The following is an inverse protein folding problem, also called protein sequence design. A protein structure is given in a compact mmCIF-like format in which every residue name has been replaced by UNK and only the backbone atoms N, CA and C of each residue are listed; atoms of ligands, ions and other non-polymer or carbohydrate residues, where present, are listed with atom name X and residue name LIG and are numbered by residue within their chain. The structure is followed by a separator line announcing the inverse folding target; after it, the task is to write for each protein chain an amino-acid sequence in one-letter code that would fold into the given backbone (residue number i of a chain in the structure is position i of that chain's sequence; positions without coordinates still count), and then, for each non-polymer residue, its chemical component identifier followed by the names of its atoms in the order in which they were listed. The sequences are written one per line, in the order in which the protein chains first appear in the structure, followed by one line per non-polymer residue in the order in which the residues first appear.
data_IF_319791650347
#
_entry.id   IF_319791650347
#
_cell.length_a   1.000
_cell.length_b   1.000
_cell.length_c   1.000
_cell.angle_alpha   90.00
_cell.angle_beta   90.00
_cell.angle_gamma   90.00
#
_symmetry.space_group_name_H-M   'P 1'
#
loop_
_entity.id
_entity.type
_entity.pdbx_description
1 polymer ?
2 non-polymer ?
3 non-polymer ?
4 non-polymer ?
5 non-polymer ?
6 water ?
#
# COMPACT_ATOMS: atom_id res chain seq x y z
N UNK A 1 11.47 -8.52 -12.92
CA UNK A 1 11.51 -7.26 -13.61
C UNK A 1 10.73 -6.20 -12.86
N UNK A 2 10.33 -5.18 -13.59
CA UNK A 2 9.71 -3.96 -13.04
C UNK A 2 8.43 -4.34 -12.31
N UNK A 3 7.56 -5.14 -12.92
CA UNK A 3 6.26 -5.48 -12.28
C UNK A 3 6.48 -6.27 -10.98
N UNK A 4 7.42 -7.21 -10.99
CA UNK A 4 7.71 -7.95 -9.75
C UNK A 4 8.22 -6.98 -8.71
N UNK A 5 9.08 -6.03 -9.09
CA UNK A 5 9.60 -5.07 -8.11
C UNK A 5 8.47 -4.28 -7.47
N UNK A 6 7.42 -3.92 -8.21
CA UNK A 6 6.28 -3.18 -7.61
C UNK A 6 5.69 -4.08 -6.52
N UNK A 7 5.54 -5.38 -6.79
CA UNK A 7 5.02 -6.34 -5.81
C UNK A 7 5.94 -6.45 -4.60
N UNK A 8 7.25 -6.51 -4.84
CA UNK A 8 8.21 -6.61 -3.74
C UNK A 8 8.10 -5.37 -2.84
N UNK A 9 8.14 -4.19 -3.44
CA UNK A 9 8.07 -2.95 -2.65
C UNK A 9 6.74 -2.89 -1.89
N UNK A 10 5.65 -3.19 -2.56
CA UNK A 10 4.31 -3.15 -1.91
C UNK A 10 4.21 -4.11 -0.73
N UNK A 11 4.97 -5.18 -0.71
CA UNK A 11 4.92 -6.18 0.37
C UNK A 11 5.54 -5.64 1.65
N UNK A 12 6.30 -4.54 1.58
CA UNK A 12 6.87 -3.95 2.82
C UNK A 12 6.98 -2.45 2.60
N UNK A 13 5.89 -1.82 2.22
CA UNK A 13 5.90 -0.48 1.56
C UNK A 13 6.36 0.60 2.54
N UNK A 14 5.84 0.61 3.76
CA UNK A 14 6.17 1.66 4.76
C UNK A 14 7.69 1.67 4.95
N UNK A 15 8.30 0.50 5.07
CA UNK A 15 9.76 0.37 5.33
C UNK A 15 10.54 0.80 4.08
N UNK A 16 10.19 0.29 2.91
CA UNK A 16 10.94 0.65 1.67
C UNK A 16 10.77 2.14 1.42
N UNK A 17 9.56 2.68 1.59
CA UNK A 17 9.27 4.10 1.33
C UNK A 17 10.15 4.97 2.21
N UNK A 18 10.16 4.71 3.51
CA UNK A 18 11.00 5.51 4.44
C UNK A 18 12.48 5.35 4.12
N UNK A 19 12.94 4.13 3.84
CA UNK A 19 14.40 3.93 3.62
C UNK A 19 14.81 4.58 2.29
N UNK A 20 13.96 4.54 1.26
CA UNK A 20 14.28 5.22 -0.02
C UNK A 20 14.25 6.73 0.17
N UNK A 21 13.24 7.26 0.85
CA UNK A 21 13.14 8.72 1.10
C UNK A 21 14.34 9.18 1.92
N UNK A 22 14.75 8.39 2.92
CA UNK A 22 15.93 8.77 3.73
C UNK A 22 17.17 8.73 2.83
N UNK A 23 17.29 7.73 1.95
CA UNK A 23 18.45 7.66 1.04
C UNK A 23 18.52 8.92 0.18
N UNK A 24 17.37 9.42 -0.26
CA UNK A 24 17.25 10.67 -1.05
C UNK A 24 17.69 11.85 -0.19
N UNK A 25 17.12 12.02 1.01
CA UNK A 25 17.41 13.21 1.85
C UNK A 25 18.89 13.17 2.26
N UNK A 26 19.47 11.99 2.47
CA UNK A 26 20.88 11.90 2.92
C UNK A 26 21.82 12.12 1.73
N UNK A 27 21.45 11.66 0.53
CA UNK A 27 22.30 11.89 -0.67
C UNK A 27 22.24 13.36 -1.08
N UNK A 28 21.09 14.01 -0.90
CA UNK A 28 20.84 15.39 -1.39
C UNK A 28 20.31 16.24 -0.24
N UNK A 29 21.17 16.55 0.76
CA UNK A 29 20.69 17.27 1.93
C UNK A 29 20.03 18.62 1.61
N UNK A 30 20.43 19.28 0.53
CA UNK A 30 19.81 20.58 0.18
C UNK A 30 18.35 20.43 -0.20
N UNK A 31 17.92 19.21 -0.54
CA UNK A 31 16.49 18.95 -0.87
C UNK A 31 15.59 19.20 0.35
N UNK A 32 16.18 19.46 1.52
CA UNK A 32 15.41 19.88 2.72
C UNK A 32 14.91 21.33 2.58
N UNK A 33 15.34 22.07 1.56
CA UNK A 33 14.66 23.35 1.23
C UNK A 33 13.13 23.16 1.23
N UNK A 34 12.63 22.00 0.78
CA UNK A 34 11.17 21.71 0.61
C UNK A 34 10.60 20.92 1.79
N UNK A 35 11.42 20.54 2.79
CA UNK A 35 11.04 19.71 3.97
C UNK A 35 11.68 20.32 5.24
N UNK A 36 11.31 21.54 5.60
CA UNK A 36 11.96 22.28 6.72
C UNK A 36 11.70 21.57 8.05
N UNK A 37 10.61 20.79 8.16
CA UNK A 37 10.30 20.06 9.41
C UNK A 37 11.27 18.89 9.61
N UNK A 38 12.06 18.52 8.58
CA UNK A 38 12.93 17.32 8.67
C UNK A 38 14.38 17.74 8.99
N UNK A 39 14.67 19.04 9.09
CA UNK A 39 16.02 19.56 9.43
C UNK A 39 16.35 19.18 10.88
N UNK A 40 17.60 18.78 11.14
CA UNK A 40 18.10 18.55 12.50
C UNK A 40 17.58 17.27 13.13
N UNK A 41 17.31 16.26 12.31
CA UNK A 41 16.75 14.97 12.75
C UNK A 41 17.52 13.81 12.13
N UNK A 42 17.88 12.83 12.96
CA UNK A 42 18.50 11.60 12.48
C UNK A 42 17.42 10.74 11.80
N UNK A 43 17.84 9.69 11.09
CA UNK A 43 16.86 8.80 10.45
C UNK A 43 15.87 8.24 11.46
N UNK A 44 16.34 7.77 12.61
CA UNK A 44 15.41 7.15 13.59
C UNK A 44 14.44 8.20 14.13
N UNK A 45 14.88 9.45 14.30
CA UNK A 45 13.98 10.54 14.71
C UNK A 45 12.94 10.80 13.63
N UNK A 46 13.35 10.86 12.36
CA UNK A 46 12.35 11.08 11.27
C UNK A 46 11.32 9.96 11.27
N UNK A 47 11.73 8.70 11.41
CA UNK A 47 10.78 7.56 11.36
C UNK A 47 9.75 7.73 12.48
N UNK A 48 10.08 8.45 13.55
CA UNK A 48 9.21 8.64 14.74
C UNK A 48 8.22 9.80 14.53
N UNK A 49 8.38 10.59 13.46
CA UNK A 49 7.57 11.79 13.17
C UNK A 49 6.37 11.38 12.31
N UNK A 50 5.16 11.62 12.79
CA UNK A 50 3.95 11.04 12.21
C UNK A 50 3.84 11.42 10.73
N UNK A 51 4.10 12.68 10.38
CA UNK A 51 3.83 13.07 8.97
C UNK A 51 4.95 12.51 8.09
N UNK A 52 6.14 12.33 8.63
CA UNK A 52 7.22 11.69 7.83
C UNK A 52 6.72 10.32 7.40
N UNK A 53 6.24 9.48 8.31
CA UNK A 53 5.82 8.11 7.94
C UNK A 53 4.56 8.14 7.09
N UNK A 54 3.60 8.98 7.46
CA UNK A 54 2.27 9.04 6.78
C UNK A 54 2.46 9.57 5.36
N UNK A 55 3.10 10.72 5.20
CA UNK A 55 3.24 11.35 3.87
C UNK A 55 4.12 10.47 3.01
N UNK A 56 5.20 9.92 3.56
CA UNK A 56 6.13 9.11 2.73
C UNK A 56 5.40 7.87 2.24
N UNK A 57 4.58 7.24 3.08
CA UNK A 57 3.81 6.04 2.65
C UNK A 57 2.84 6.46 1.56
N UNK A 58 2.13 7.56 1.76
CA UNK A 58 1.14 8.00 0.74
C UNK A 58 1.83 8.32 -0.59
N UNK A 59 3.02 8.92 -0.55
CA UNK A 59 3.81 9.18 -1.77
C UNK A 59 4.10 7.85 -2.47
N UNK A 60 4.60 6.86 -1.72
CA UNK A 60 5.01 5.60 -2.37
C UNK A 60 3.78 4.78 -2.77
N UNK A 61 2.69 4.90 -2.02
CA UNK A 61 1.41 4.27 -2.42
C UNK A 61 1.10 4.74 -3.84
N UNK A 62 1.13 6.05 -4.06
CA UNK A 62 0.73 6.57 -5.38
C UNK A 62 1.82 6.25 -6.40
N UNK A 63 3.09 6.32 -6.02
CA UNK A 63 4.16 6.02 -6.97
C UNK A 63 4.02 4.58 -7.48
N UNK A 64 3.68 3.65 -6.59
CA UNK A 64 3.52 2.24 -7.03
C UNK A 64 2.31 2.10 -7.96
N UNK A 65 1.26 2.92 -7.79
CA UNK A 65 0.08 2.93 -8.70
C UNK A 65 0.52 3.46 -10.08
N UNK A 66 1.32 4.51 -10.09
CA UNK A 66 1.76 5.13 -11.36
C UNK A 66 2.67 4.13 -12.09
N UNK A 67 3.56 3.46 -11.34
CA UNK A 67 4.41 2.40 -11.92
C UNK A 67 3.55 1.24 -12.44
N UNK A 68 2.50 0.87 -11.70
CA UNK A 68 1.64 -0.29 -12.09
C UNK A 68 0.85 0.08 -13.35
N UNK A 69 0.40 1.32 -13.46
CA UNK A 69 -0.39 1.76 -14.64
C UNK A 69 0.47 2.01 -15.87
N UNK A 70 1.79 2.02 -15.71
CA UNK A 70 2.73 2.31 -16.80
C UNK A 70 2.76 1.13 -17.78
N UNK A 71 3.13 1.42 -19.02
CA UNK A 71 3.47 0.39 -20.03
C UNK A 71 4.96 0.51 -20.32
N UNK A 72 5.72 -0.57 -20.18
CA UNK A 72 7.18 -0.56 -20.46
C UNK A 72 7.82 0.64 -19.76
N UNK A 73 7.46 0.89 -18.50
CA UNK A 73 8.08 1.93 -17.63
C UNK A 73 7.75 3.34 -18.13
N UNK A 74 6.70 3.49 -18.94
CA UNK A 74 6.25 4.81 -19.44
C UNK A 74 4.92 5.09 -18.76
N UNK A 75 4.85 6.14 -17.89
CA UNK A 75 3.62 6.39 -17.16
C UNK A 75 2.51 6.94 -18.08
N UNK A 76 1.27 6.78 -17.63
CA UNK A 76 0.10 7.43 -18.27
C UNK A 76 0.25 8.95 -18.19
N UNK A 77 -0.12 9.61 -19.26
CA UNK A 77 -0.15 11.09 -19.28
C UNK A 77 -1.08 11.61 -18.20
N UNK A 78 -2.17 10.91 -17.86
CA UNK A 78 -3.08 11.37 -16.80
C UNK A 78 -2.36 11.37 -15.45
N UNK A 79 -1.50 10.39 -15.21
CA UNK A 79 -0.74 10.35 -13.94
C UNK A 79 0.27 11.50 -13.89
N UNK A 80 0.95 11.79 -15.00
CA UNK A 80 1.92 12.90 -15.04
C UNK A 80 1.17 14.21 -14.77
N UNK A 81 0.04 14.42 -15.44
CA UNK A 81 -0.78 15.64 -15.25
C UNK A 81 -1.16 15.77 -13.78
N UNK A 82 -1.66 14.70 -13.16
CA UNK A 82 -2.05 14.72 -11.74
C UNK A 82 -0.86 15.21 -10.90
N UNK A 83 0.34 14.68 -11.13
CA UNK A 83 1.54 15.00 -10.32
C UNK A 83 1.98 16.45 -10.55
N UNK A 84 1.78 17.00 -11.75
CA UNK A 84 2.14 18.41 -12.02
C UNK A 84 1.14 19.33 -11.30
N UNK A 85 -0.15 18.99 -11.34
CA UNK A 85 -1.29 19.88 -10.96
C UNK A 85 -1.61 19.80 -9.45
N UNK A 86 -1.06 18.83 -8.73
CA UNK A 86 -1.21 18.74 -7.26
C UNK A 86 -0.73 20.04 -6.60
N UNK A 87 -1.52 20.61 -5.71
CA UNK A 87 -1.18 21.89 -5.04
C UNK A 87 0.10 21.67 -4.21
N UNK A 88 0.29 20.45 -3.70
CA UNK A 88 1.43 20.03 -2.86
C UNK A 88 2.73 20.10 -3.65
N UNK A 89 2.64 20.04 -4.99
CA UNK A 89 3.79 20.05 -5.92
C UNK A 89 4.00 21.42 -6.57
N UNK A 90 3.32 22.46 -6.09
CA UNK A 90 3.41 23.83 -6.65
C UNK A 90 4.87 24.28 -6.75
N UNK A 91 5.68 23.96 -5.73
CA UNK A 91 7.06 24.49 -5.62
C UNK A 91 8.10 23.70 -6.40
N UNK A 92 7.72 22.61 -7.07
CA UNK A 92 8.70 21.57 -7.51
C UNK A 92 9.14 21.76 -8.97
N UNK A 93 10.28 21.18 -9.30
CA UNK A 93 10.81 21.09 -10.68
C UNK A 93 11.13 19.63 -10.97
N UNK A 94 11.36 19.30 -12.24
CA UNK A 94 11.66 17.90 -12.62
C UNK A 94 12.94 17.43 -11.92
N UNK A 95 13.89 18.31 -11.60
CA UNK A 95 15.13 17.89 -10.92
C UNK A 95 14.87 17.28 -9.55
N UNK A 96 13.81 17.71 -8.86
CA UNK A 96 13.41 17.13 -7.55
C UNK A 96 13.10 15.64 -7.77
N UNK A 97 12.36 15.36 -8.84
CA UNK A 97 11.98 13.97 -9.21
C UNK A 97 13.20 13.18 -9.72
N UNK A 98 14.06 13.78 -10.54
CA UNK A 98 15.27 13.08 -11.02
C UNK A 98 16.07 12.59 -9.80
N UNK A 99 16.29 13.46 -8.82
CA UNK A 99 17.13 13.12 -7.65
C UNK A 99 16.46 12.00 -6.84
N UNK A 100 15.15 12.03 -6.69
CA UNK A 100 14.45 10.95 -5.96
C UNK A 100 14.73 9.62 -6.65
N UNK A 101 14.64 9.57 -7.97
CA UNK A 101 14.86 8.33 -8.74
C UNK A 101 16.33 7.93 -8.76
N UNK A 102 17.26 8.88 -8.74
CA UNK A 102 18.70 8.49 -8.66
C UNK A 102 18.92 7.75 -7.33
N UNK A 103 18.37 8.27 -6.24
CA UNK A 103 18.51 7.65 -4.90
C UNK A 103 17.81 6.29 -4.85
N UNK A 104 16.61 6.17 -5.43
CA UNK A 104 15.85 4.89 -5.46
C UNK A 104 16.67 3.85 -6.22
N UNK A 105 17.24 4.21 -7.37
CA UNK A 105 18.05 3.26 -8.16
C UNK A 105 19.31 2.85 -7.38
N UNK A 106 20.01 3.82 -6.75
CA UNK A 106 21.24 3.49 -5.97
C UNK A 106 20.86 2.57 -4.81
N UNK A 107 19.70 2.79 -4.17
CA UNK A 107 19.23 1.93 -3.07
C UNK A 107 18.99 0.51 -3.60
N UNK A 108 18.34 0.38 -4.75
CA UNK A 108 18.06 -0.95 -5.34
C UNK A 108 19.38 -1.66 -5.68
N UNK A 109 20.34 -0.95 -6.27
CA UNK A 109 21.62 -1.57 -6.68
C UNK A 109 22.35 -2.10 -5.42
N UNK A 110 22.27 -1.37 -4.31
CA UNK A 110 22.99 -1.70 -3.05
C UNK A 110 22.31 -2.89 -2.35
N UNK A 111 21.04 -3.15 -2.66
CA UNK A 111 20.30 -4.29 -2.05
C UNK A 111 20.83 -5.63 -2.60
N UNK A 112 20.68 -6.69 -1.83
CA UNK A 112 21.01 -8.06 -2.27
C UNK A 112 19.95 -8.63 -3.21
N UNK A 113 18.82 -7.95 -3.35
CA UNK A 113 17.63 -8.46 -4.08
C UNK A 113 17.79 -8.19 -5.57
N UNK A 114 17.13 -9.02 -6.37
CA UNK A 114 17.19 -8.96 -7.85
C UNK A 114 16.20 -7.91 -8.34
N UNK A 115 16.28 -6.69 -7.81
CA UNK A 115 15.55 -5.53 -8.34
C UNK A 115 16.05 -5.28 -9.78
N UNK A 116 15.13 -4.88 -10.64
CA UNK A 116 15.46 -4.48 -12.02
C UNK A 116 15.82 -3.00 -12.05
N UNK A 117 17.00 -2.68 -11.57
CA UNK A 117 17.39 -1.27 -11.34
C UNK A 117 17.36 -0.50 -12.67
N UNK A 118 17.71 -1.15 -13.78
CA UNK A 118 17.69 -0.49 -15.12
C UNK A 118 16.27 0.00 -15.43
N UNK A 119 15.27 -0.83 -15.14
CA UNK A 119 13.86 -0.43 -15.41
C UNK A 119 13.46 0.76 -14.55
N UNK A 120 13.88 0.78 -13.27
CA UNK A 120 13.53 1.93 -12.41
C UNK A 120 14.23 3.21 -12.89
N UNK A 121 15.47 3.09 -13.35
CA UNK A 121 16.18 4.26 -13.90
C UNK A 121 15.35 4.80 -15.07
N UNK A 122 14.96 3.91 -15.98
CA UNK A 122 14.14 4.29 -17.16
C UNK A 122 12.80 4.88 -16.71
N UNK A 123 12.12 4.26 -15.76
CA UNK A 123 10.85 4.80 -15.24
C UNK A 123 11.06 6.24 -14.73
N UNK A 124 12.12 6.47 -13.97
CA UNK A 124 12.37 7.82 -13.46
C UNK A 124 12.59 8.81 -14.58
N UNK A 125 13.33 8.41 -15.62
CA UNK A 125 13.63 9.28 -16.78
C UNK A 125 12.34 9.53 -17.57
N UNK A 126 11.47 8.53 -17.69
CA UNK A 126 10.22 8.63 -18.46
C UNK A 126 9.20 9.43 -17.67
N UNK A 127 9.22 9.32 -16.35
CA UNK A 127 8.31 10.13 -15.52
C UNK A 127 8.75 11.60 -15.64
N UNK A 128 10.04 11.90 -15.51
CA UNK A 128 10.55 13.30 -15.68
C UNK A 128 10.13 13.83 -17.05
N UNK A 129 10.28 13.05 -18.13
CA UNK A 129 9.90 13.51 -19.48
C UNK A 129 8.39 13.79 -19.52
N UNK A 130 7.59 12.94 -18.89
CA UNK A 130 6.12 13.12 -18.88
C UNK A 130 5.72 14.31 -18.02
N UNK A 131 6.41 14.53 -16.92
CA UNK A 131 6.17 15.72 -16.06
C UNK A 131 6.48 16.98 -16.86
N UNK A 132 7.58 17.00 -17.62
CA UNK A 132 7.97 18.16 -18.47
C UNK A 132 6.86 18.40 -19.51
N UNK A 133 6.40 17.33 -20.14
CA UNK A 133 5.36 17.43 -21.20
C UNK A 133 4.05 17.97 -20.60
N UNK A 134 3.74 17.62 -19.34
CA UNK A 134 2.51 18.04 -18.64
C UNK A 134 2.71 19.42 -17.97
N UNK A 135 3.91 20.00 -18.08
CA UNK A 135 4.14 21.42 -17.79
C UNK A 135 4.89 21.69 -16.50
N UNK A 136 5.47 20.68 -15.86
CA UNK A 136 6.36 20.95 -14.72
C UNK A 136 7.61 21.65 -15.23
N UNK A 137 8.11 22.64 -14.47
CA UNK A 137 9.32 23.42 -14.81
C UNK A 137 10.56 22.58 -14.46
N UNK B 1 -16.01 2.21 -10.06
CA UNK B 1 -16.23 0.77 -9.99
C UNK B 1 -15.15 0.08 -9.18
N UNK B 2 -15.05 -1.24 -9.32
CA UNK B 2 -14.13 -2.07 -8.53
C UNK B 2 -12.68 -1.62 -8.74
N UNK B 3 -12.27 -1.39 -9.99
CA UNK B 3 -10.87 -1.01 -10.27
C UNK B 3 -10.57 0.32 -9.60
N UNK B 4 -11.47 1.31 -9.70
CA UNK B 4 -11.24 2.57 -8.98
C UNK B 4 -11.13 2.31 -7.48
N UNK B 5 -12.01 1.47 -6.92
CA UNK B 5 -11.93 1.25 -5.47
C UNK B 5 -10.58 0.69 -5.06
N UNK B 6 -9.98 -0.16 -5.88
CA UNK B 6 -8.62 -0.68 -5.57
C UNK B 6 -7.66 0.50 -5.51
N UNK B 7 -7.82 1.47 -6.42
CA UNK B 7 -6.95 2.67 -6.41
C UNK B 7 -7.24 3.51 -5.16
N UNK B 8 -8.51 3.69 -4.80
CA UNK B 8 -8.85 4.50 -3.61
C UNK B 8 -8.20 3.85 -2.38
N UNK B 9 -8.40 2.55 -2.23
CA UNK B 9 -7.89 1.83 -1.03
C UNK B 9 -6.36 1.86 -1.04
N UNK B 10 -5.74 1.61 -2.18
CA UNK B 10 -4.26 1.60 -2.26
C UNK B 10 -3.71 2.99 -1.89
N UNK B 11 -4.39 4.06 -2.25
CA UNK B 11 -3.84 5.40 -2.03
C UNK B 11 -3.58 5.66 -0.57
N UNK B 12 -4.39 5.05 0.31
CA UNK B 12 -4.25 5.25 1.77
C UNK B 12 -4.38 3.88 2.44
N UNK B 13 -3.62 2.93 1.95
CA UNK B 13 -3.87 1.49 2.28
C UNK B 13 -3.81 1.28 3.79
N UNK B 14 -2.79 1.81 4.46
CA UNK B 14 -2.58 1.57 5.91
C UNK B 14 -3.84 1.98 6.68
N UNK B 15 -4.43 3.12 6.31
CA UNK B 15 -5.58 3.72 7.04
C UNK B 15 -6.81 2.86 6.81
N UNK B 16 -7.14 2.59 5.54
CA UNK B 16 -8.32 1.77 5.18
C UNK B 16 -8.17 0.37 5.81
N UNK B 17 -6.98 -0.21 5.76
CA UNK B 17 -6.75 -1.58 6.26
C UNK B 17 -7.06 -1.62 7.75
N UNK B 18 -6.53 -0.68 8.52
CA UNK B 18 -6.80 -0.67 9.98
C UNK B 18 -8.29 -0.52 10.23
N UNK B 19 -8.95 0.42 9.56
CA UNK B 19 -10.35 0.77 9.89
C UNK B 19 -11.28 -0.38 9.45
N UNK B 20 -10.98 -1.05 8.32
CA UNK B 20 -11.81 -2.23 7.94
C UNK B 20 -11.54 -3.37 8.91
N UNK B 21 -10.29 -3.64 9.26
CA UNK B 21 -10.00 -4.77 10.17
C UNK B 21 -10.68 -4.51 11.52
N UNK B 22 -10.60 -3.27 12.02
CA UNK B 22 -11.26 -2.94 13.32
C UNK B 22 -12.77 -3.11 13.19
N UNK B 23 -13.36 -2.73 12.07
CA UNK B 23 -14.81 -2.93 11.86
C UNK B 23 -15.13 -4.43 11.95
N UNK B 24 -14.30 -5.25 11.32
CA UNK B 24 -14.42 -6.73 11.37
C UNK B 24 -14.33 -7.22 12.83
N UNK B 25 -13.26 -6.88 13.53
CA UNK B 25 -13.04 -7.38 14.91
C UNK B 25 -14.17 -6.92 15.83
N UNK B 26 -14.71 -5.73 15.62
CA UNK B 26 -15.77 -5.19 16.51
C UNK B 26 -17.12 -5.84 16.16
N UNK B 27 -17.38 -6.12 14.87
CA UNK B 27 -18.66 -6.75 14.47
C UNK B 27 -18.65 -8.21 14.93
N UNK B 28 -17.48 -8.86 14.92
CA UNK B 28 -17.37 -10.32 15.22
C UNK B 28 -16.33 -10.52 16.31
N UNK B 29 -16.64 -10.16 17.57
CA UNK B 29 -15.63 -10.25 18.61
C UNK B 29 -15.03 -11.66 18.79
N UNK B 30 -15.79 -12.72 18.50
CA UNK B 30 -15.26 -14.10 18.66
C UNK B 30 -14.10 -14.33 17.69
N UNK B 31 -14.03 -13.54 16.61
CA UNK B 31 -12.96 -13.70 15.60
C UNK B 31 -11.59 -13.34 16.19
N UNK B 32 -11.53 -12.81 17.42
CA UNK B 32 -10.23 -12.63 18.15
C UNK B 32 -9.65 -13.98 18.63
N UNK B 33 -10.36 -15.11 18.40
CA UNK B 33 -9.83 -16.50 18.54
C UNK B 33 -8.54 -16.62 17.73
N UNK B 34 -8.49 -15.88 16.62
CA UNK B 34 -7.40 -15.93 15.62
C UNK B 34 -6.37 -14.82 15.88
N UNK B 35 -6.59 -13.93 16.86
CA UNK B 35 -5.73 -12.74 17.15
C UNK B 35 -5.55 -12.51 18.67
N UNK B 36 -5.04 -13.49 19.39
CA UNK B 36 -5.04 -13.49 20.87
C UNK B 36 -4.30 -12.27 21.43
N UNK B 37 -3.33 -11.72 20.67
CA UNK B 37 -2.46 -10.59 21.09
C UNK B 37 -3.21 -9.25 21.05
N UNK B 38 -4.36 -9.19 20.38
CA UNK B 38 -5.22 -7.98 20.21
C UNK B 38 -6.36 -7.96 21.23
N UNK B 39 -6.44 -8.96 22.10
CA UNK B 39 -7.49 -9.06 23.13
C UNK B 39 -7.26 -7.96 24.18
N UNK B 40 -8.33 -7.31 24.63
CA UNK B 40 -8.31 -6.38 25.78
C UNK B 40 -7.78 -5.02 25.40
N UNK B 41 -7.93 -4.65 24.14
CA UNK B 41 -7.37 -3.38 23.62
C UNK B 41 -8.42 -2.64 22.78
N UNK B 42 -8.51 -1.35 23.01
CA UNK B 42 -9.40 -0.45 22.26
C UNK B 42 -8.84 -0.26 20.85
N UNK B 43 -9.64 0.31 19.97
CA UNK B 43 -9.19 0.59 18.58
C UNK B 43 -7.88 1.41 18.60
N UNK B 44 -7.83 2.49 19.40
CA UNK B 44 -6.67 3.41 19.36
C UNK B 44 -5.41 2.71 19.87
N UNK B 45 -5.55 1.87 20.90
CA UNK B 45 -4.44 1.13 21.51
C UNK B 45 -3.93 0.07 20.54
N UNK B 46 -4.81 -0.52 19.72
CA UNK B 46 -4.34 -1.42 18.64
C UNK B 46 -3.54 -0.60 17.61
N UNK B 47 -4.06 0.56 17.21
CA UNK B 47 -3.38 1.36 16.16
C UNK B 47 -1.96 1.76 16.62
N UNK B 48 -1.65 1.72 17.93
CA UNK B 48 -0.31 2.10 18.47
C UNK B 48 0.64 0.89 18.55
N UNK B 49 0.24 -0.27 18.02
CA UNK B 49 1.09 -1.48 18.03
C UNK B 49 1.66 -1.65 16.62
N UNK B 50 2.99 -1.67 16.52
CA UNK B 50 3.68 -1.67 15.20
C UNK B 50 3.18 -2.81 14.34
N UNK B 51 3.04 -4.04 14.90
CA UNK B 51 2.66 -5.21 14.08
C UNK B 51 1.19 -5.05 13.72
N UNK B 52 0.38 -4.29 14.48
CA UNK B 52 -1.06 -4.13 14.14
C UNK B 52 -1.14 -3.39 12.80
N UNK B 53 -0.51 -2.23 12.69
CA UNK B 53 -0.46 -1.49 11.42
C UNK B 53 0.26 -2.26 10.34
N UNK B 54 1.35 -2.93 10.70
CA UNK B 54 2.23 -3.61 9.72
C UNK B 54 1.52 -4.84 9.18
N UNK B 55 0.96 -5.69 10.04
CA UNK B 55 0.34 -6.92 9.52
C UNK B 55 -0.93 -6.53 8.78
N UNK B 56 -1.71 -5.56 9.28
CA UNK B 56 -3.00 -5.25 8.63
C UNK B 56 -2.74 -4.67 7.24
N UNK B 57 -1.74 -3.81 7.09
CA UNK B 57 -1.48 -3.28 5.73
C UNK B 57 -1.02 -4.42 4.82
N UNK B 58 -0.14 -5.31 5.30
CA UNK B 58 0.37 -6.40 4.44
C UNK B 58 -0.78 -7.33 4.06
N UNK B 59 -1.75 -7.56 4.94
CA UNK B 59 -2.96 -8.34 4.59
C UNK B 59 -3.69 -7.62 3.45
N UNK B 60 -3.95 -6.33 3.60
CA UNK B 60 -4.76 -5.59 2.60
C UNK B 60 -3.95 -5.42 1.31
N UNK B 61 -2.64 -5.34 1.41
CA UNK B 61 -1.83 -5.29 0.17
C UNK B 61 -2.09 -6.57 -0.64
N UNK B 62 -1.98 -7.73 0.00
CA UNK B 62 -2.22 -8.99 -0.75
C UNK B 62 -3.68 -9.03 -1.21
N UNK B 63 -4.61 -8.55 -0.40
CA UNK B 63 -6.03 -8.51 -0.82
C UNK B 63 -6.16 -7.66 -2.10
N UNK B 64 -5.47 -6.53 -2.17
CA UNK B 64 -5.57 -5.65 -3.35
C UNK B 64 -4.89 -6.30 -4.57
N UNK B 65 -3.82 -7.07 -4.36
CA UNK B 65 -3.15 -7.86 -5.43
C UNK B 65 -4.16 -8.84 -6.01
N UNK B 66 -4.81 -9.59 -5.13
CA UNK B 66 -5.80 -10.61 -5.55
C UNK B 66 -6.97 -9.90 -6.25
N UNK B 67 -7.44 -8.81 -5.69
CA UNK B 67 -8.54 -8.05 -6.30
C UNK B 67 -8.16 -7.58 -7.70
N UNK B 68 -6.96 -7.03 -7.88
CA UNK B 68 -6.62 -6.46 -9.20
C UNK B 68 -6.42 -7.58 -10.21
N UNK B 69 -5.93 -8.75 -9.76
CA UNK B 69 -5.69 -9.86 -10.72
C UNK B 69 -7.01 -10.55 -11.06
N UNK B 70 -8.09 -10.26 -10.36
CA UNK B 70 -9.40 -10.89 -10.61
C UNK B 70 -9.90 -10.45 -11.98
N UNK B 71 -10.80 -11.24 -12.55
CA UNK B 71 -11.56 -10.87 -13.78
C UNK B 71 -13.02 -10.77 -13.35
N UNK B 72 -13.69 -9.64 -13.61
CA UNK B 72 -15.12 -9.44 -13.21
C UNK B 72 -15.32 -9.95 -11.77
N UNK B 73 -14.41 -9.58 -10.88
CA UNK B 73 -14.53 -9.84 -9.43
C UNK B 73 -14.47 -11.35 -9.13
N UNK B 74 -13.94 -12.14 -10.06
CA UNK B 74 -13.65 -13.58 -9.82
C UNK B 74 -12.14 -13.72 -9.64
N UNK B 75 -11.65 -14.05 -8.43
CA UNK B 75 -10.21 -14.17 -8.25
C UNK B 75 -9.63 -15.39 -8.97
N UNK B 76 -8.35 -15.33 -9.25
CA UNK B 76 -7.62 -16.48 -9.82
C UNK B 76 -7.59 -17.64 -8.84
N UNK B 77 -7.71 -18.85 -9.35
CA UNK B 77 -7.61 -20.05 -8.51
C UNK B 77 -6.23 -20.11 -7.87
N UNK B 78 -5.21 -19.67 -8.58
CA UNK B 78 -3.83 -19.67 -8.04
C UNK B 78 -3.75 -18.76 -6.81
N UNK B 79 -4.45 -17.63 -6.81
CA UNK B 79 -4.42 -16.70 -5.66
C UNK B 79 -5.18 -17.35 -4.49
N UNK B 80 -6.32 -17.94 -4.76
CA UNK B 80 -7.07 -18.65 -3.72
C UNK B 80 -6.19 -19.72 -3.09
N UNK B 81 -5.46 -20.47 -3.90
CA UNK B 81 -4.57 -21.55 -3.37
C UNK B 81 -3.47 -20.95 -2.49
N UNK B 82 -2.87 -19.84 -2.90
CA UNK B 82 -1.87 -19.16 -2.04
C UNK B 82 -2.47 -18.90 -0.66
N UNK B 83 -3.68 -18.37 -0.61
CA UNK B 83 -4.34 -18.04 0.68
C UNK B 83 -4.66 -19.32 1.47
N UNK B 84 -5.04 -20.41 0.80
CA UNK B 84 -5.31 -21.69 1.52
C UNK B 84 -4.01 -22.25 2.11
N UNK B 85 -2.89 -22.10 1.40
CA UNK B 85 -1.62 -22.83 1.71
C UNK B 85 -0.76 -22.00 2.66
N UNK B 86 -1.06 -20.72 2.89
CA UNK B 86 -0.29 -19.92 3.86
C UNK B 86 -0.35 -20.57 5.24
N UNK B 87 0.82 -20.82 5.81
CA UNK B 87 0.99 -21.40 7.17
C UNK B 87 0.14 -20.62 8.17
N UNK B 88 0.10 -19.29 8.02
CA UNK B 88 -0.61 -18.34 8.94
C UNK B 88 -2.13 -18.59 8.88
N UNK B 89 -2.61 -19.27 7.83
CA UNK B 89 -4.05 -19.55 7.61
C UNK B 89 -4.41 -20.99 7.94
N UNK B 90 -3.53 -21.73 8.61
CA UNK B 90 -3.73 -23.17 8.92
C UNK B 90 -5.04 -23.39 9.69
N UNK B 91 -5.37 -22.47 10.60
CA UNK B 91 -6.60 -22.65 11.42
C UNK B 91 -7.91 -22.38 10.67
N UNK B 92 -7.84 -21.75 9.50
CA UNK B 92 -9.02 -20.97 9.04
C UNK B 92 -9.98 -21.81 8.20
N UNK B 93 -11.22 -21.34 8.15
CA UNK B 93 -12.28 -21.87 7.25
C UNK B 93 -12.82 -20.71 6.42
N UNK B 94 -13.67 -21.01 5.46
CA UNK B 94 -14.10 -19.94 4.53
C UNK B 94 -14.95 -18.92 5.31
N UNK B 95 -15.61 -19.33 6.38
CA UNK B 95 -16.45 -18.42 7.18
C UNK B 95 -15.67 -17.24 7.75
N UNK B 96 -14.39 -17.44 8.09
CA UNK B 96 -13.50 -16.33 8.56
C UNK B 96 -13.47 -15.24 7.48
N UNK B 97 -13.31 -15.65 6.23
CA UNK B 97 -13.23 -14.73 5.06
C UNK B 97 -14.60 -14.12 4.75
N UNK B 98 -15.66 -14.92 4.87
CA UNK B 98 -17.04 -14.39 4.66
C UNK B 98 -17.28 -13.24 5.65
N UNK B 99 -16.95 -13.40 6.93
CA UNK B 99 -17.21 -12.32 7.92
C UNK B 99 -16.35 -11.09 7.60
N UNK B 100 -15.12 -11.29 7.18
CA UNK B 100 -14.26 -10.14 6.83
C UNK B 100 -14.92 -9.34 5.71
N UNK B 101 -15.40 -10.01 4.67
CA UNK B 101 -16.02 -9.29 3.53
C UNK B 101 -17.37 -8.71 3.91
N UNK B 102 -18.14 -9.34 4.81
CA UNK B 102 -19.39 -8.68 5.28
C UNK B 102 -19.00 -7.34 5.92
N UNK B 103 -17.97 -7.33 6.76
CA UNK B 103 -17.55 -6.09 7.47
C UNK B 103 -17.04 -5.07 6.43
N UNK B 104 -16.26 -5.52 5.44
CA UNK B 104 -15.68 -4.60 4.44
C UNK B 104 -16.80 -3.94 3.64
N UNK B 105 -17.80 -4.71 3.25
CA UNK B 105 -18.95 -4.15 2.47
C UNK B 105 -19.75 -3.17 3.35
N UNK B 106 -20.03 -3.51 4.60
CA UNK B 106 -20.75 -2.57 5.50
C UNK B 106 -19.94 -1.28 5.58
N UNK B 107 -18.64 -1.42 5.79
CA UNK B 107 -17.77 -0.22 5.89
C UNK B 107 -17.94 0.66 4.65
N UNK B 108 -17.91 0.04 3.48
CA UNK B 108 -18.04 0.79 2.23
C UNK B 108 -19.42 1.44 2.12
N UNK B 109 -20.47 0.75 2.53
CA UNK B 109 -21.84 1.30 2.38
C UNK B 109 -22.00 2.48 3.34
N UNK B 110 -21.36 2.41 4.52
CA UNK B 110 -21.47 3.48 5.54
C UNK B 110 -20.66 4.71 5.11
N UNK B 111 -19.63 4.51 4.29
CA UNK B 111 -18.76 5.63 3.87
C UNK B 111 -19.56 6.61 2.99
N UNK B 112 -19.15 7.85 2.98
CA UNK B 112 -19.77 8.80 2.06
C UNK B 112 -19.26 8.64 0.64
N UNK B 113 -18.23 7.82 0.44
CA UNK B 113 -17.61 7.65 -0.88
C UNK B 113 -18.39 6.66 -1.73
N UNK B 114 -18.28 6.84 -3.03
CA UNK B 114 -18.96 6.01 -4.05
C UNK B 114 -18.18 4.72 -4.30
N UNK B 115 -17.98 3.91 -3.27
CA UNK B 115 -17.45 2.55 -3.44
C UNK B 115 -18.47 1.72 -4.20
N UNK B 116 -17.99 0.76 -4.96
CA UNK B 116 -18.84 -0.20 -5.68
C UNK B 116 -19.11 -1.36 -4.73
N UNK B 117 -19.95 -1.13 -3.74
CA UNK B 117 -20.22 -2.13 -2.67
C UNK B 117 -20.69 -3.45 -3.29
N UNK B 118 -21.53 -3.42 -4.32
CA UNK B 118 -22.03 -4.67 -4.95
C UNK B 118 -20.87 -5.49 -5.48
N UNK B 119 -19.90 -4.85 -6.12
CA UNK B 119 -18.73 -5.60 -6.66
C UNK B 119 -17.91 -6.21 -5.53
N UNK B 120 -17.74 -5.50 -4.42
CA UNK B 120 -16.97 -6.09 -3.30
C UNK B 120 -17.71 -7.24 -2.64
N UNK B 121 -19.04 -7.14 -2.52
CA UNK B 121 -19.84 -8.21 -1.92
C UNK B 121 -19.68 -9.48 -2.77
N UNK B 122 -19.71 -9.30 -4.10
CA UNK B 122 -19.53 -10.33 -5.15
C UNK B 122 -18.12 -10.91 -5.10
N UNK B 123 -17.10 -10.06 -5.09
CA UNK B 123 -15.69 -10.48 -4.93
C UNK B 123 -15.56 -11.35 -3.68
N UNK B 124 -16.10 -10.91 -2.55
CA UNK B 124 -16.01 -11.72 -1.32
C UNK B 124 -16.67 -13.08 -1.50
N UNK B 125 -17.83 -13.14 -2.13
CA UNK B 125 -18.54 -14.44 -2.33
C UNK B 125 -17.70 -15.31 -3.27
N UNK B 126 -17.16 -14.71 -4.31
CA UNK B 126 -16.39 -15.48 -5.30
C UNK B 126 -15.07 -15.91 -4.69
N UNK B 127 -14.51 -15.11 -3.77
CA UNK B 127 -13.26 -15.53 -3.11
C UNK B 127 -13.58 -16.72 -2.20
N UNK B 128 -14.68 -16.66 -1.46
CA UNK B 128 -15.07 -17.80 -0.57
C UNK B 128 -15.21 -19.06 -1.45
N UNK B 129 -15.92 -18.93 -2.57
CA UNK B 129 -16.09 -20.05 -3.52
C UNK B 129 -14.72 -20.60 -3.92
N UNK B 130 -13.83 -19.69 -4.31
CA UNK B 130 -12.49 -20.05 -4.82
C UNK B 130 -11.68 -20.72 -3.71
N UNK B 131 -11.78 -20.22 -2.49
CA UNK B 131 -11.07 -20.82 -1.34
C UNK B 131 -11.54 -22.26 -1.13
N UNK B 132 -12.84 -22.51 -1.23
CA UNK B 132 -13.39 -23.88 -1.12
C UNK B 132 -12.81 -24.76 -2.24
N UNK B 133 -12.83 -24.23 -3.46
CA UNK B 133 -12.31 -24.99 -4.64
C UNK B 133 -10.82 -25.30 -4.45
N UNK B 134 -10.08 -24.42 -3.78
CA UNK B 134 -8.64 -24.60 -3.57
C UNK B 134 -8.35 -25.35 -2.26
N UNK B 135 -9.37 -25.85 -1.57
CA UNK B 135 -9.19 -26.85 -0.49
C UNK B 135 -9.39 -26.35 0.92
N UNK B 136 -9.97 -25.17 1.10
CA UNK B 136 -10.29 -24.67 2.47
C UNK B 136 -11.62 -25.26 2.90
N UNK B 137 -11.70 -25.69 4.16
CA UNK B 137 -12.94 -26.24 4.76
C UNK B 137 -13.89 -25.09 5.07
#
# INVERSE_FOLDING_TARGET
GFKQDIATLRGDLRTYAQDIFLAFLNKYPDEKRNFKNYVGKSDQELKSMAKFGDHTEKVFNLMMEVADRATDCVPLASDASTLVQMKQHSGLTTGNFEKLFVALVEYMRASGQSFDSQSWDRFGKNLVSALSSAGMK
GFKQDIATLRGDLRTYAQDIFLAFLNKYPDEKRNFKNYVGKSDQELKSMAKFGDHTEKVFNLMMEVADRATDCVPLASDASTLVQMKQHSGLTTGNFEKLFVALVEYMRASGQSFDSQSWDRFGKNLVSALSSAGMK
#
